data_IF_439586417192
#
_entry.id   IF_439586417192
#
_cell.length_a   1.000
_cell.length_b   1.000
_cell.length_c   1.000
_cell.angle_alpha   90.00
_cell.angle_beta   90.00
_cell.angle_gamma   90.00
#
_symmetry.space_group_name_H-M   'P 1'
#
loop_
_entity.id
_entity.type
_entity.pdbx_description
1 polymer ?
#
# COMPACT_ATOMS: atom_id res chain seq x y z
N UNK A 1 -7.57 -13.79 16.88
CA UNK A 1 -8.16 -13.05 17.84
C UNK A 1 -8.00 -11.69 16.78
N UNK A 2 -9.01 -10.84 16.94
CA UNK A 2 -9.51 -9.98 16.16
C UNK A 2 -8.70 -9.25 15.79
N UNK A 3 -8.00 -8.69 14.82
CA UNK A 3 -7.50 -7.42 14.54
C UNK A 3 -8.26 -6.46 14.80
N UNK A 4 -7.32 -5.64 15.51
CA UNK A 4 -8.44 -4.31 16.40
C UNK A 4 -8.07 -3.08 15.25
N UNK A 5 -9.25 -3.01 14.70
CA UNK A 5 -9.07 -1.62 13.93
C UNK A 5 -9.07 -0.43 14.87
N UNK A 6 -7.88 0.52 14.01
CA UNK A 6 -8.02 1.95 14.47
C UNK A 6 -9.02 2.83 13.80
N UNK A 7 -9.72 3.76 14.84
CA UNK A 7 -9.85 4.78 13.77
C UNK A 7 -8.82 5.51 13.61
N UNK A 8 -9.29 5.89 11.99
CA UNK A 8 -8.20 6.85 11.16
C UNK A 8 -9.10 7.99 10.19
N UNK A 9 -10.34 8.73 10.85
CA UNK A 9 -10.79 9.56 9.47
C UNK A 9 -10.51 10.14 8.37
N UNK A 10 -9.49 10.43 8.81
CA UNK A 10 -8.32 11.64 8.48
C UNK A 10 -8.28 10.82 7.02
N UNK A 11 -8.38 9.84 6.28
CA UNK A 11 -7.86 8.36 5.40
C UNK A 11 -9.15 8.52 4.59
N UNK A 12 -10.33 8.34 4.94
CA UNK A 12 -11.41 8.82 4.07
C UNK A 12 -11.11 9.11 2.97
N UNK A 13 -11.18 10.57 2.67
CA UNK A 13 -10.84 11.06 1.61
C UNK A 13 -9.64 11.07 0.49
N UNK A 14 -8.25 11.03 0.81
CA UNK A 14 -7.66 10.23 0.31
C UNK A 14 -7.54 8.84 -0.13
N UNK A 15 -8.01 7.70 0.61
CA UNK A 15 -8.27 6.55 -0.20
C UNK A 15 -9.41 6.42 -1.43
N UNK A 16 -10.89 7.28 -0.74
CA UNK A 16 -11.53 7.75 -1.83
C UNK A 16 -11.27 7.76 -3.15
N UNK A 17 -10.33 8.78 -3.38
CA UNK A 17 -9.98 9.14 -4.35
C UNK A 17 -8.87 8.76 -4.93
N UNK A 18 -7.70 7.70 -3.99
CA UNK A 18 -7.14 7.04 -4.79
C UNK A 18 -7.88 5.79 -5.34
N UNK A 19 -8.77 5.22 -4.90
CA UNK A 19 -10.00 4.25 -5.19
C UNK A 19 -10.84 4.69 -6.66
N UNK A 20 -11.22 6.18 -7.00
CA UNK A 20 -11.73 6.58 -7.88
C UNK A 20 -10.83 6.91 -9.08
N UNK A 21 -9.54 7.47 -8.42
CA UNK A 21 -7.96 7.60 -9.55
C UNK A 21 -7.54 6.30 -10.08
N UNK A 22 -7.60 5.24 -9.20
CA UNK A 22 -7.59 3.49 -10.32
C UNK A 22 -8.48 3.19 -10.95
N UNK A 23 -9.45 3.30 -11.02
CA UNK A 23 -10.52 2.92 -11.45
C UNK A 23 -10.89 3.57 -12.61
N UNK A 24 -10.80 4.76 -12.25
CA UNK A 24 -10.82 6.11 -13.93
C UNK A 24 -9.27 5.55 -15.30
N UNK A 25 -8.75 5.67 -14.24
CA UNK A 25 -7.13 5.66 -15.13
C UNK A 25 -7.39 3.86 -15.40
N UNK A 26 -7.84 3.28 -15.25
CA UNK A 26 -7.90 1.79 -15.45
C UNK A 26 -8.54 1.61 -16.74
N UNK A 27 -9.90 2.26 -17.27
CA UNK A 27 -10.78 2.50 -18.26
C UNK A 27 -9.81 2.82 -19.42
N UNK A 28 -9.19 3.79 -19.06
CA UNK A 28 -7.95 4.49 -20.31
C UNK A 28 -7.02 3.30 -20.66
N UNK A 29 -6.80 2.28 -20.27
CA UNK A 29 -5.35 1.73 -20.99
C UNK A 29 -4.18 1.30 -19.12
N UNK A 30 -2.83 1.53 -20.13
CA UNK A 30 -1.69 1.76 -18.87
C UNK A 30 -1.53 3.16 -18.19
N UNK A 31 -1.56 3.18 -16.56
CA UNK A 31 -1.48 4.66 -16.33
C UNK A 31 -0.31 4.28 -15.06
N UNK A 32 0.00 5.47 -14.52
CA UNK A 32 0.81 5.74 -13.77
C UNK A 32 0.34 6.03 -12.30
N UNK A 33 0.77 6.06 -11.14
CA UNK A 33 0.30 6.33 -9.57
C UNK A 33 1.58 6.68 -9.00
N UNK A 34 2.16 8.06 -8.53
CA UNK A 34 2.87 8.44 -7.38
C UNK A 34 2.93 7.34 -6.40
N UNK A 35 3.98 6.54 -6.20
CA UNK A 35 4.26 5.71 -4.81
C UNK A 35 4.16 6.66 -3.57
N UNK A 36 4.31 8.03 -3.52
CA UNK A 36 3.98 8.57 -2.86
C UNK A 36 2.15 8.39 -1.94
N UNK A 37 1.82 8.98 -3.38
CA UNK A 37 0.28 8.99 -3.06
C UNK A 37 -0.46 8.12 -2.60
N UNK A 38 -0.07 6.71 -2.85
CA UNK A 38 -0.56 5.20 -2.30
C UNK A 38 -0.56 4.97 -1.33
N UNK A 39 1.30 5.56 -0.57
CA UNK A 39 1.94 5.37 1.03
C UNK A 39 0.55 6.83 1.67
N UNK A 40 0.08 7.84 1.24
CA UNK A 40 -0.34 8.47 1.77
C UNK A 40 -2.42 8.03 2.10
N UNK A 41 -2.76 7.29 1.16
CA UNK A 41 -3.98 6.57 1.04
C UNK A 41 -4.14 5.88 2.49
N UNK A 42 -2.74 5.01 2.40
CA UNK A 42 -2.53 3.77 3.13
C UNK A 42 -2.40 4.12 4.48
N UNK A 43 -2.36 5.71 4.92
CA UNK A 43 -1.89 6.00 6.08
C UNK A 43 -1.01 6.01 6.72
N UNK A 44 0.20 5.90 6.60
CA UNK A 44 1.53 5.80 6.62
C UNK A 44 2.00 6.91 7.03
N UNK A 45 2.21 7.37 8.53
CA UNK A 45 2.74 8.45 9.29
C UNK A 45 4.50 8.53 9.13
N UNK A 46 5.10 9.64 7.85
CA UNK A 46 6.34 8.96 7.45
C UNK A 46 6.99 11.02 7.56
N UNK A 47 8.48 10.33 8.07
CA UNK A 47 8.86 11.94 8.33
C UNK A 47 9.04 12.68 6.97
N UNK A 48 9.16 14.14 6.98
CA UNK A 48 9.61 15.06 5.44
C UNK A 48 10.55 14.22 4.33
N UNK A 49 11.74 13.88 5.09
CA UNK A 49 12.77 13.20 4.54
C UNK A 49 12.72 11.69 3.91
N UNK A 50 11.66 11.24 4.25
CA UNK A 50 10.95 9.81 4.19
C UNK A 50 10.03 9.60 2.99
N UNK A 51 9.50 11.15 2.77
CA UNK A 51 8.56 11.39 1.80
C UNK A 51 8.94 11.59 0.75
N UNK A 52 10.33 12.52 0.80
CA UNK A 52 11.47 12.41 -0.41
C UNK A 52 12.13 11.80 -1.02
N UNK A 53 12.21 10.39 0.01
CA UNK A 53 12.49 9.13 -0.65
C UNK A 53 11.44 8.33 -1.70
N UNK A 54 10.17 8.73 -0.87
CA UNK A 54 9.24 8.24 -1.56
C UNK A 54 9.03 8.41 -2.95
N UNK A 55 9.25 10.10 -2.97
CA UNK A 55 8.78 10.76 -4.17
C UNK A 55 10.14 10.60 -5.30
N UNK A 56 10.96 10.87 -4.95
CA UNK A 56 12.16 10.21 -5.83
C UNK A 56 12.33 9.05 -6.35
N UNK A 57 11.47 7.72 -6.02
CA UNK A 57 11.47 6.30 -6.60
C UNK A 57 10.38 6.36 -7.45
N UNK A 58 9.86 7.34 -7.57
CA UNK A 58 8.51 7.50 -8.67
C UNK A 58 7.56 6.94 -8.80
N UNK A 59 6.55 6.17 -10.12
CA UNK A 59 5.62 6.07 -9.91
C UNK A 59 5.01 4.54 -10.45
N UNK A 60 4.49 4.22 -9.34
CA UNK A 60 4.04 2.61 -9.87
C UNK A 60 3.16 2.52 -11.26
N UNK A 61 3.66 2.07 -11.93
CA UNK A 61 2.89 1.74 -13.67
C UNK A 61 1.31 0.39 -13.16
N UNK A 62 0.83 0.59 -13.62
CA UNK A 62 -0.25 -0.41 -13.76
C UNK A 62 -0.63 -0.78 -14.99
N UNK A 63 -0.92 -1.73 -15.43
CA UNK A 63 -1.31 -2.59 -16.71
C UNK A 63 -2.29 -3.39 -16.71
N UNK A 64 -3.50 -2.87 -16.91
CA UNK A 64 -4.66 -3.33 -17.25
C UNK A 64 -4.99 -4.77 -17.99
N UNK A 65 -5.27 -6.18 -17.68
CA UNK A 65 -5.41 -6.77 -18.02
C UNK A 65 -6.74 -7.36 -18.13
N UNK A 66 -7.61 -7.31 -17.26
CA UNK A 66 -8.98 -7.33 -17.82
C UNK A 66 -10.22 -6.27 -17.12
N UNK A 67 -11.60 -6.34 -17.25
CA UNK A 67 -12.43 -5.14 -16.90
C UNK A 67 -12.25 -4.25 -15.23
N UNK A 68 -11.47 -5.53 -14.70
CA UNK A 68 -11.49 -5.29 -13.52
C UNK A 68 -10.17 -5.45 -12.52
N UNK A 69 -8.80 -6.29 -13.50
CA UNK A 69 -7.47 -6.69 -12.63
C UNK A 69 -7.09 -6.11 -13.62
N UNK A 70 -5.48 -6.31 -13.23
CA UNK A 70 -4.28 -5.67 -13.73
C UNK A 70 -2.98 -6.40 -12.94
N UNK A 71 -1.95 -5.80 -13.70
CA UNK A 71 -0.60 -6.00 -12.71
C UNK A 71 -0.01 -4.62 -12.68
N UNK A 72 0.64 -4.07 -11.44
CA UNK A 72 1.36 -3.19 -11.52
C UNK A 72 2.95 -3.22 -10.80
N UNK A 73 3.60 -2.55 -11.26
CA UNK A 73 5.40 -2.89 -11.05
C UNK A 73 5.73 -1.63 -10.70
N UNK A 74 6.22 -1.23 -9.11
CA UNK A 74 7.63 0.29 -9.44
C UNK A 74 8.98 -0.47 -8.96
N UNK A 75 9.97 -0.07 -9.81
CA UNK A 75 11.12 -0.60 -9.52
C UNK A 75 11.94 0.63 -9.22
N UNK A 76 13.03 0.19 -8.43
CA UNK A 76 14.05 1.40 -8.03
C UNK A 76 14.98 1.07 -7.20
N UNK A 77 15.88 1.38 -6.63
CA UNK A 77 16.51 0.63 -5.40
C UNK A 77 15.82 0.32 -4.17
N UNK A 78 16.34 -0.49 -3.45
CA UNK A 78 15.67 -1.15 -2.09
C UNK A 78 15.63 0.05 -1.06
N UNK A 79 14.71 0.88 -0.70
CA UNK A 79 14.35 1.56 0.77
C UNK A 79 13.89 1.01 1.88
N UNK A 80 13.94 1.85 2.76
CA UNK A 80 13.65 1.35 4.46
C UNK A 80 13.69 3.09 4.98
N UNK A 81 12.16 2.87 5.20
CA UNK A 81 11.34 3.96 5.74
C UNK A 81 10.82 3.92 7.03
N UNK A 82 11.67 4.30 7.71
CA UNK A 82 10.96 4.48 9.19
C UNK A 82 9.65 5.12 9.00
N UNK A 83 8.45 4.74 9.69
CA UNK A 83 7.93 5.52 10.43
C UNK A 83 7.69 6.44 11.74
N UNK A 84 6.71 7.16 11.68
CA UNK A 84 6.78 7.92 12.99
C UNK A 84 6.38 6.88 14.28
N UNK A 85 5.52 5.52 13.55
CA UNK A 85 5.08 4.92 14.72
C UNK A 85 5.80 3.70 15.00
N UNK A 86 7.55 3.86 14.81
CA UNK A 86 7.94 2.86 15.10
C UNK A 86 8.11 1.51 14.46
N UNK A 87 7.16 1.81 13.27
CA UNK A 87 7.72 1.02 12.00
C UNK A 87 8.48 0.93 11.12
N UNK A 88 9.12 0.20 10.31
CA UNK A 88 10.25 0.33 9.42
C UNK A 88 9.48 -0.15 8.14
N UNK A 89 8.65 0.27 7.27
CA UNK A 89 8.66 0.03 5.73
C UNK A 89 9.61 -0.32 4.28
N UNK A 90 10.00 -1.38 4.45
CA UNK A 90 11.24 -1.77 3.37
C UNK A 90 10.48 -2.01 2.24
N UNK A 91 10.64 -1.33 1.13
CA UNK A 91 10.37 -1.33 -0.20
C UNK A 91 11.35 -2.26 -1.19
N UNK A 92 11.04 -3.13 -1.83
CA UNK A 92 11.81 -3.91 -2.41
C UNK A 92 11.96 -3.15 -3.81
N UNK A 93 13.66 -3.68 -4.55
CA UNK A 93 14.12 -3.11 -5.47
C UNK A 93 12.77 -3.19 -6.19
N UNK A 94 12.04 -4.47 -6.79
CA UNK A 94 11.04 -4.40 -7.64
C UNK A 94 9.98 -4.97 -6.79
N UNK A 95 8.82 -3.61 -7.34
CA UNK A 95 7.57 -4.10 -6.31
C UNK A 95 6.36 -4.44 -7.01
N UNK A 96 6.18 -5.29 -6.82
CA UNK A 96 5.09 -6.00 -8.20
C UNK A 96 4.18 -7.02 -7.12
N UNK A 97 2.98 -6.95 -8.42
CA UNK A 97 1.82 -7.67 -7.74
C UNK A 97 0.39 -7.30 -8.66
N UNK A 98 -0.45 -7.85 -8.41
CA UNK A 98 -1.80 -7.74 -8.86
C UNK A 98 -2.51 -6.91 -8.44
N UNK A 99 -3.63 -6.02 -9.00
CA UNK A 99 -4.80 -5.90 -8.46
C UNK A 99 -6.03 -5.87 -9.11
N UNK A 100 -7.01 -5.57 -7.93
CA UNK A 100 -8.32 -5.50 -8.53
C UNK A 100 -8.82 -4.59 -8.20
N UNK A 101 -9.86 -3.58 -8.91
CA UNK A 101 -10.52 -2.18 -8.78
C UNK A 101 -11.49 -2.64 -9.17
N UNK A 102 -12.79 -1.99 -8.23
CA UNK A 102 -14.34 -1.74 -8.06
C UNK A 102 -14.81 -0.11 -8.03
N UNK A 103 -15.79 0.31 -8.43
CA UNK A 103 -16.27 1.61 -8.38
C UNK A 103 -15.90 1.72 -6.41
N UNK A 104 -16.04 1.25 -5.81
CA UNK A 104 -16.14 1.29 -4.71
C UNK A 104 -14.81 0.74 -3.69
N UNK A 105 -13.71 -0.26 -3.93
CA UNK A 105 -12.79 -0.45 -3.49
C UNK A 105 -11.67 -0.66 -4.51
N UNK A 106 -10.38 -1.04 -3.87
CA UNK A 106 -8.97 -1.39 -4.59
C UNK A 106 -8.66 -2.04 -3.55
N UNK A 107 -7.82 -3.60 -4.54
CA UNK A 107 -7.33 -4.66 -3.59
C UNK A 107 -5.82 -4.46 -4.28
N UNK A 108 -4.76 -4.80 -3.61
CA UNK A 108 -3.43 -4.78 -4.17
C UNK A 108 -3.09 -6.01 -3.45
N UNK A 109 -2.77 -7.22 -4.44
CA UNK A 109 -2.06 -8.52 -3.59
C UNK A 109 -0.65 -8.30 -4.18
N UNK A 110 0.67 -8.85 -4.03
CA UNK A 110 1.56 -8.85 -3.78
C UNK A 110 2.50 -9.66 -4.40
N UNK A 111 3.04 -9.63 -5.31
CA UNK A 111 4.44 -10.92 -5.56
C UNK A 111 5.15 -11.21 -4.45
N UNK A 112 5.25 -12.81 -4.18
CA UNK A 112 6.58 -13.34 -3.16
C UNK A 112 7.75 -12.39 -3.75
N UNK A 113 8.22 -11.94 -2.38
CA UNK A 113 9.94 -11.36 -2.41
C UNK A 113 9.84 -9.95 -3.55
N UNK A 114 8.62 -9.66 -3.83
CA UNK A 114 8.10 -8.20 -4.53
C UNK A 114 7.50 -7.37 -3.36
N UNK A 115 6.97 -7.71 -2.57
CA UNK A 115 6.20 -7.37 -1.14
C UNK A 115 6.82 -5.99 -0.91
N UNK A 116 6.02 -5.28 0.05
CA UNK A 116 5.94 -4.53 1.09
C UNK A 116 6.59 -5.62 2.45
N UNK A 117 7.75 -4.65 3.17
CA UNK A 117 7.65 -5.45 4.52
C UNK A 117 7.64 -4.61 5.70
N UNK A 118 7.46 -4.74 6.10
CA UNK A 118 6.79 -4.23 8.32
C UNK A 118 7.70 -4.39 8.59
N UNK A 119 8.81 -4.14 9.13
CA UNK A 119 9.51 -4.16 10.44
C UNK A 119 9.24 -3.80 11.59
N UNK A 120 9.01 -4.49 12.70
CA UNK A 120 8.94 -3.67 14.29
C UNK A 120 9.54 -4.09 14.99
N UNK A 121 10.65 -3.23 15.94
CA UNK A 121 11.18 -4.01 17.02
C UNK A 121 10.48 -4.71 18.32
N UNK A 122 10.81 -5.47 17.91
CA UNK A 122 9.75 -6.01 19.59
C UNK A 122 10.84 -7.40 20.66
N UNK A 123 11.85 -6.99 21.31
CA UNK A 123 13.32 -7.54 21.68
C UNK A 123 13.90 -7.82 20.67
N UNK A 124 13.53 -8.36 19.52
CA UNK A 124 14.36 -8.35 18.45
C UNK A 124 13.29 -7.74 17.16
N UNK A 125 14.06 -7.81 15.58
CA UNK A 125 13.00 -6.91 15.10
C UNK A 125 12.54 -8.01 14.00
N UNK A 126 11.60 -7.58 14.09
CA UNK A 126 10.40 -8.80 13.48
C UNK A 126 9.99 -8.06 12.16
N UNK A 127 10.27 -8.73 10.95
CA UNK A 127 9.86 -8.41 9.35
C UNK A 127 9.15 -8.88 8.92
N UNK A 128 7.54 -8.55 8.21
CA UNK A 128 6.88 -9.65 7.96
C UNK A 128 6.78 -8.77 6.07
N UNK A 129 6.53 -9.37 5.78
CA UNK A 129 5.79 -9.49 4.04
C UNK A 129 4.54 -9.11 3.73
N UNK A 130 4.03 -7.82 3.66
CA UNK A 130 2.37 -7.40 3.40
C UNK A 130 1.81 -8.10 2.39
N UNK A 131 1.20 -9.16 2.08
CA UNK A 131 0.55 -10.01 1.01
C UNK A 131 -0.58 -9.62 0.45
N UNK A 132 -1.51 -8.47 0.98
CA UNK A 132 -2.38 -7.74 0.54
C UNK A 132 -2.64 -6.52 1.53
N UNK A 133 -2.94 -5.20 0.44
CA UNK A 133 -3.93 -4.41 1.01
C UNK A 133 -5.11 -4.24 -0.19
N UNK A 134 -6.26 -4.33 0.91
CA UNK A 134 -7.39 -3.62 0.53
C UNK A 134 -7.92 -2.71 1.22
N UNK A 135 -8.73 -1.81 0.16
CA UNK A 135 -9.30 -0.43 0.94
C UNK A 135 -10.46 -0.41 -0.06
N UNK A 136 -11.91 0.26 0.96
CA UNK A 136 -13.08 0.33 0.19
C UNK A 136 -13.25 1.85 1.15
N UNK A 137 -14.91 1.98 0.65
CA UNK A 137 -15.24 2.96 1.23
C UNK A 137 -15.37 3.49 3.25
N UNK A 138 -15.04 2.20 3.52
CA UNK A 138 -14.87 2.20 5.23
C UNK A 138 -13.31 2.16 5.86
N UNK A 139 -12.84 1.36 5.24
CA UNK A 139 -11.27 0.78 5.67
C UNK A 139 -9.97 0.56 4.38
N UNK A 140 -9.08 0.65 5.30
CA UNK A 140 -8.22 0.24 4.83
C UNK A 140 -7.73 -0.96 5.78
N UNK A 141 -7.15 -1.99 4.89
CA UNK A 141 -6.77 -3.48 5.76
C UNK A 141 -5.57 -3.61 5.23
N UNK A 142 -4.22 -3.75 5.75
CA UNK A 142 -3.23 -4.70 5.44
C UNK A 142 -2.88 -6.37 5.84
N UNK A 143 -2.69 -7.47 5.09
CA UNK A 143 -2.50 -8.59 5.60
C UNK A 143 -1.37 -8.51 5.62
N UNK A 144 -0.80 -9.20 6.80
CA UNK A 144 0.39 -9.76 7.00
C UNK A 144 0.53 -11.81 7.83
N UNK A 145 1.56 -12.21 7.12
CA UNK A 145 1.36 -13.47 7.62
C UNK A 145 1.55 -13.46 9.65
N UNK A 146 0.32 -14.04 9.50
CA UNK A 146 -0.43 -14.18 10.82
C UNK A 146 -0.64 -13.08 11.22
N UNK A 147 -2.39 -13.58 11.87
CA UNK A 147 -3.18 -12.27 12.03
C UNK A 147 -3.09 -11.61 13.31
N UNK A 148 -1.93 -11.73 14.02
CA UNK A 148 -1.80 -10.78 15.08
C UNK A 148 -0.92 -9.64 14.58
N UNK A 149 -0.94 -9.00 13.11
CA UNK A 149 0.03 -8.08 12.92
C UNK A 149 -0.48 -7.51 11.93
N UNK A 150 -1.77 -7.56 11.12
CA UNK A 150 -2.34 -7.17 10.13
C UNK A 150 -3.03 -5.37 11.11
N UNK A 151 -2.61 -4.56 9.87
CA UNK A 151 -2.88 -4.04 9.90
C UNK A 151 -4.51 -3.46 9.62
N UNK A 152 -5.55 -2.70 10.55
CA UNK A 152 -6.97 -2.18 10.33
C UNK A 152 -7.09 -1.04 10.43
N UNK A 153 -7.42 -0.16 9.51
CA UNK A 153 -7.49 1.49 9.84
C UNK A 153 -9.47 1.64 9.36
N UNK A 154 -10.18 2.08 10.02
CA UNK A 154 -11.60 2.61 9.67
C UNK A 154 -11.84 3.83 9.93
N UNK A 155 -12.61 4.46 9.10
CA UNK A 155 -12.76 5.70 9.04
C UNK A 155 -14.61 6.20 8.88
#
# INVERSE_FOLDING_TARGET
MLVECIPRPELRAPVLELIARVQKAHTGGEFTIALADMFTSFGLSLGAGEWAKLRARGDVRFTPQSESQGAFVNQGPKRELPTEDGLTIIIPSSLAGDYITTPSSLTLKFDEEAALRGCKRVFVLICQDIIKIDADEHKVYMDLPGEKYDLCFVF
#
